data_IF_754676584004
#
_entry.id   IF_754676584004
#
_cell.length_a   1.000
_cell.length_b   1.000
_cell.length_c   1.000
_cell.angle_alpha   90.00
_cell.angle_beta   90.00
_cell.angle_gamma   90.00
#
_symmetry.space_group_name_H-M   'P 1'
#
loop_
_entity.id
_entity.type
_entity.pdbx_description
1 polymer ?
#
# COMPACT_ATOMS: atom_id res chain seq x y z
N UNK A 1 3.57 14.92 -11.51
CA UNK A 1 4.66 14.45 -11.16
C UNK A 1 4.34 14.39 -9.93
N UNK A 2 4.35 13.04 -8.87
CA UNK A 2 4.28 13.18 -7.67
C UNK A 2 5.95 13.70 -6.81
N UNK A 3 5.28 14.39 -5.78
CA UNK A 3 6.64 14.79 -5.21
C UNK A 3 7.70 13.85 -4.66
N UNK A 4 8.84 14.15 -4.83
CA UNK A 4 10.01 13.12 -4.53
C UNK A 4 10.10 12.51 -3.08
N UNK A 5 9.95 11.23 -2.83
CA UNK A 5 9.65 10.23 -1.79
C UNK A 5 8.62 10.39 -1.46
N UNK A 6 7.29 10.61 -1.64
CA UNK A 6 6.19 9.94 -1.87
C UNK A 6 6.13 8.75 -2.48
N UNK A 7 5.26 7.90 -1.48
CA UNK A 7 4.42 6.90 -2.25
C UNK A 7 2.87 6.83 -2.35
N UNK A 8 2.55 6.40 -4.02
CA UNK A 8 1.31 6.29 -4.18
C UNK A 8 0.49 5.08 -4.02
N UNK A 9 0.05 4.69 -2.34
CA UNK A 9 -0.45 4.14 -2.53
C UNK A 9 -1.55 3.26 -2.68
N UNK A 10 -2.59 3.62 -3.18
CA UNK A 10 -3.61 3.23 -3.94
C UNK A 10 -2.78 2.37 -5.60
N UNK A 11 -1.59 2.95 -6.02
CA UNK A 11 -0.93 2.33 -6.95
C UNK A 11 -0.06 0.97 -6.55
N UNK A 12 0.42 1.38 -5.42
CA UNK A 12 1.40 0.02 -4.76
C UNK A 12 0.01 -1.25 -4.59
N UNK A 13 -1.15 -1.03 -4.03
CA UNK A 13 -1.94 -1.58 -4.12
C UNK A 13 -3.03 -2.00 -5.29
N UNK A 14 -2.57 -1.22 -6.41
CA UNK A 14 -3.65 -1.57 -8.13
C UNK A 14 -4.40 -1.41 -7.99
N UNK A 15 -5.32 0.12 -7.20
CA UNK A 15 -6.75 -0.35 -7.06
C UNK A 15 -6.76 1.48 -7.01
N UNK A 16 -8.07 1.79 -7.49
CA UNK A 16 -8.34 3.27 -7.64
C UNK A 16 -8.73 4.18 -6.67
N UNK A 17 -8.33 5.35 -6.73
CA UNK A 17 -8.55 6.12 -5.54
C UNK A 17 -10.08 5.90 -5.09
N UNK A 18 -10.98 5.92 -5.15
CA UNK A 18 -12.19 5.49 -5.72
C UNK A 18 -12.32 3.96 -4.74
N UNK A 19 -11.54 3.48 -4.63
CA UNK A 19 -12.09 1.71 -3.99
C UNK A 19 -12.73 1.78 -2.65
N UNK A 20 -13.48 0.90 -2.86
CA UNK A 20 -14.10 1.02 -1.62
C UNK A 20 -13.29 -0.11 -0.34
N UNK A 21 -13.19 0.11 0.88
CA UNK A 21 -12.29 -0.66 2.02
C UNK A 21 -12.30 -1.83 1.30
N UNK A 22 -13.36 -2.89 1.27
CA UNK A 22 -13.15 -4.18 0.91
C UNK A 22 -12.37 -4.71 -0.25
N UNK A 23 -12.46 -3.74 -0.97
CA UNK A 23 -11.59 -3.86 -2.44
C UNK A 23 -9.97 -4.08 -2.25
N UNK A 24 -9.63 -2.55 -1.05
CA UNK A 24 -8.76 -2.60 -0.78
C UNK A 24 -8.08 -3.40 -0.43
N UNK A 25 -8.70 -4.34 0.70
CA UNK A 25 -8.20 -5.61 1.54
C UNK A 25 -8.41 -6.80 0.40
N UNK A 26 -8.96 -6.74 0.01
CA UNK A 26 -9.08 -7.85 -1.36
C UNK A 26 -7.49 -8.32 -2.04
N UNK A 27 -7.41 -6.91 -2.29
CA UNK A 27 -5.66 -5.89 -3.09
C UNK A 27 -4.63 -6.22 -2.28
N UNK A 28 -5.21 -6.18 -0.93
CA UNK A 28 -3.85 -6.55 -0.02
C UNK A 28 -3.50 -7.99 0.39
N UNK A 29 -4.77 -8.56 0.19
CA UNK A 29 -4.45 -10.04 0.33
C UNK A 29 -3.88 -10.89 -0.59
N UNK A 30 -4.05 -10.14 -2.04
CA UNK A 30 -3.60 -11.25 -2.92
C UNK A 30 -1.85 -10.30 -3.05
N UNK A 31 -1.61 -8.93 -2.82
CA UNK A 31 -0.21 -9.05 -3.16
C UNK A 31 0.19 -9.61 -2.04
N UNK A 32 -0.12 -9.37 -0.69
CA UNK A 32 0.52 -9.88 0.76
C UNK A 32 1.00 -11.34 0.51
N UNK A 33 0.12 -12.26 -0.09
CA UNK A 33 0.48 -13.34 -0.53
C UNK A 33 1.68 -13.74 -1.94
N UNK A 34 1.34 -12.99 -2.93
CA UNK A 34 2.18 -12.95 -3.63
C UNK A 34 3.84 -12.49 -3.11
N UNK A 35 3.81 -11.50 -2.49
CA UNK A 35 5.15 -11.10 -2.14
C UNK A 35 5.62 -12.03 -0.68
N UNK A 36 4.95 -12.80 -0.28
CA UNK A 36 5.37 -13.65 1.47
C UNK A 36 6.35 -14.05 1.54
N UNK A 37 7.28 -13.98 2.36
CA UNK A 37 8.50 -14.40 2.40
C UNK A 37 8.47 -16.05 2.35
N UNK A 38 7.22 -16.68 2.78
CA UNK A 38 7.55 -17.77 2.90
C UNK A 38 7.24 -18.69 1.07
N UNK A 39 6.85 -17.45 0.74
CA UNK A 39 6.76 -17.95 -0.72
C UNK A 39 7.71 -17.83 -1.83
N UNK A 40 8.70 -16.60 -1.35
CA UNK A 40 9.73 -16.49 -2.08
C UNK A 40 11.14 -15.95 -1.78
N UNK A 41 11.35 -17.27 -0.50
CA UNK A 41 12.41 -17.38 0.43
C UNK A 41 13.41 -17.19 -0.53
N UNK A 42 14.66 -15.71 0.24
CA UNK A 42 15.61 -15.30 -0.43
C UNK A 42 15.71 -14.62 -1.69
N UNK A 43 14.06 -13.81 -1.81
CA UNK A 43 14.08 -12.88 -2.77
C UNK A 43 14.13 -11.58 -2.02
N UNK A 44 14.94 -10.64 -2.43
CA UNK A 44 14.97 -9.58 -1.81
C UNK A 44 14.07 -8.71 -2.51
N UNK A 45 13.67 -8.43 -3.99
CA UNK A 45 12.70 -7.70 -4.14
C UNK A 45 11.00 -8.11 -4.11
N UNK A 46 11.05 -9.45 -3.71
CA UNK A 46 9.20 -9.47 -2.80
C UNK A 46 9.53 -9.13 -1.60
N UNK A 47 10.53 -9.00 -1.03
CA UNK A 47 10.45 -8.79 -0.05
C UNK A 47 10.15 -7.04 0.33
N UNK A 48 11.31 -6.66 -0.30
CA UNK A 48 11.00 -5.30 -0.44
C UNK A 48 9.29 -4.79 -1.05
N UNK A 49 8.84 -5.49 -1.63
CA UNK A 49 6.96 -5.41 -2.20
C UNK A 49 6.30 -5.60 -1.13
N UNK A 50 6.68 -6.67 -0.54
CA UNK A 50 5.74 -7.19 0.82
C UNK A 50 5.78 -6.15 1.51
N UNK A 51 6.72 -5.54 2.27
CA UNK A 51 7.04 -4.66 2.87
C UNK A 51 6.23 -2.79 2.45
N UNK A 52 6.18 -2.31 1.22
CA UNK A 52 5.40 -1.41 0.22
C UNK A 52 3.45 -2.18 0.35
N UNK A 53 3.84 -3.44 0.26
CA UNK A 53 2.00 -3.33 0.71
C UNK A 53 1.52 -2.96 1.90
N UNK A 54 2.18 -3.81 3.07
CA UNK A 54 2.19 -3.78 4.17
C UNK A 54 1.58 -2.25 4.54
N UNK A 55 3.02 -1.30 4.27
CA UNK A 55 2.77 -0.05 4.27
C UNK A 55 1.69 0.94 4.02
N UNK A 56 1.08 0.44 2.41
CA UNK A 56 0.11 1.18 1.85
C UNK A 56 -1.37 0.72 2.66
N UNK A 57 -1.40 -0.64 3.22
CA UNK A 57 -2.76 -1.40 3.78
C UNK A 57 -2.60 -0.79 5.19
N UNK A 58 -1.57 -0.98 5.51
CA UNK A 58 -1.32 0.78 7.11
C UNK A 58 -1.99 1.41 7.07
N UNK A 59 -2.10 1.99 5.81
CA UNK A 59 -2.66 3.93 5.60
C UNK A 59 -4.00 3.63 5.35
N UNK A 60 -4.32 3.06 4.32
CA UNK A 60 -5.39 2.77 3.26
C UNK A 60 -6.30 2.20 3.73
N UNK A 61 -6.09 0.81 4.87
CA UNK A 61 -7.25 0.16 5.26
C UNK A 61 -7.53 0.38 6.74
N UNK A 62 -7.41 1.93 7.08
CA UNK A 62 -7.81 2.78 7.86
C UNK A 62 -8.29 3.94 7.93
N UNK A 63 -10.09 3.82 8.14
CA UNK A 63 -10.31 5.33 7.71
C UNK A 63 -9.78 6.51 7.71
N UNK A 64 -9.61 6.38 9.47
CA UNK A 64 -8.92 8.00 9.66
C UNK A 64 -7.65 8.22 8.87
N UNK A 65 -6.82 6.85 8.64
CA UNK A 65 -5.28 6.96 7.86
C UNK A 65 -5.52 7.60 6.30
N UNK A 66 -6.72 6.90 5.66
CA UNK A 66 -7.31 7.15 4.73
C UNK A 66 -7.03 8.29 4.36
N UNK A 67 -7.97 9.18 5.52
CA UNK A 67 -8.55 10.23 5.05
C UNK A 67 -7.68 10.86 5.07
N UNK A 68 -6.59 11.01 6.04
CA UNK A 68 -5.43 12.26 6.32
C UNK A 68 -4.73 11.63 4.76
N UNK A 69 -4.54 10.99 4.52
CA UNK A 69 -3.26 10.28 3.36
C UNK A 69 -4.29 11.68 1.85
N UNK A 70 -5.61 11.15 1.84
CA UNK A 70 -6.30 11.63 0.63
C UNK A 70 -6.18 13.08 0.88
N UNK A 71 -6.36 13.45 2.11
CA UNK A 71 -6.24 15.14 2.27
C UNK A 71 -5.05 15.71 1.81
N UNK A 72 -3.96 15.21 2.09
CA UNK A 72 -2.51 15.78 2.13
C UNK A 72 -1.57 14.63 1.95
N UNK A 73 -1.50 13.97 0.92
CA UNK A 73 0.24 12.95 1.34
C UNK A 73 1.02 13.45 1.52
N UNK A 74 1.46 14.88 1.17
CA UNK A 74 2.30 15.37 1.79
C UNK A 74 2.88 15.64 3.34
N UNK A 75 1.59 15.82 3.94
CA UNK A 75 1.84 16.32 5.10
C UNK A 75 1.39 14.78 5.82
N UNK A 76 1.13 13.99 5.45
CA UNK A 76 0.58 12.43 6.02
C UNK A 76 2.34 11.70 6.41
N UNK A 77 3.53 12.03 5.35
CA UNK A 77 4.30 11.56 5.15
C UNK A 77 5.59 12.39 6.11
N UNK A 78 5.38 13.58 6.50
CA UNK A 78 6.30 14.06 7.55
C UNK A 78 5.84 13.87 8.95
#
# INVERSE_FOLDING_TARGET
MPAAGQKDYYRILGVSKDAPSNEIKKAYRKQARQHHPDVNPGDSESEERFKEVAEAYHVLGDKKRRAAYDRGPERFAQ
#
